data_IF_010734322728
#
_entry.id   IF_010734322728
#
_cell.length_a   1.000
_cell.length_b   1.000
_cell.length_c   1.000
_cell.angle_alpha   90.00
_cell.angle_beta   90.00
_cell.angle_gamma   90.00
#
_symmetry.space_group_name_H-M   'P 1'
#
loop_
_entity.id
_entity.type
_entity.pdbx_description
1 polymer ?
#
# COMPACT_ATOMS: atom_id res chain seq x y z
N UNK A 1 -13.65 -15.19 30.65
CA UNK A 1 -11.48 -14.61 30.17
C UNK A 1 -11.91 -13.17 30.71
N UNK A 2 -10.40 -13.28 31.35
CA UNK A 2 -10.09 -12.11 32.73
C UNK A 2 -8.73 -11.55 32.10
N UNK A 3 -8.55 -10.42 32.21
CA UNK A 3 -7.26 -9.42 31.28
C UNK A 3 -5.97 -9.83 32.22
N UNK A 4 -6.24 -10.03 33.50
CA UNK A 4 -5.34 -10.39 34.44
C UNK A 4 -5.29 -11.45 35.46
N UNK A 5 -4.69 -12.48 36.03
CA UNK A 5 -5.12 -13.21 37.47
C UNK A 5 -5.74 -13.10 38.54
N UNK A 6 -5.25 -11.58 38.94
CA UNK A 6 -6.38 -11.06 40.10
C UNK A 6 -7.52 -11.43 40.20
N UNK A 7 -8.34 -10.68 39.26
CA UNK A 7 -9.43 -10.88 39.19
C UNK A 7 -10.00 -11.87 38.26
N UNK A 8 -9.56 -12.56 37.38
CA UNK A 8 -9.82 -14.12 37.48
C UNK A 8 -10.04 -15.28 38.61
N UNK A 9 -9.49 -15.16 39.73
CA UNK A 9 -9.12 -16.10 40.70
C UNK A 9 -10.26 -15.07 41.52
N UNK A 10 -10.38 -13.90 41.85
CA UNK A 10 -11.32 -13.18 42.39
C UNK A 10 -13.03 -13.67 41.82
N UNK A 11 -13.39 -13.21 40.51
CA UNK A 11 -14.64 -14.16 39.61
C UNK A 11 -14.80 -15.68 40.06
N UNK A 12 -13.30 -16.70 40.22
CA UNK A 12 -13.95 -18.17 40.02
C UNK A 12 -14.05 -18.18 41.60
N UNK A 13 -13.94 -17.84 42.52
CA UNK A 13 -13.97 -17.86 43.81
C UNK A 13 -15.13 -17.36 43.60
N UNK A 14 -15.88 -16.11 43.56
CA UNK A 14 -17.11 -15.64 43.46
C UNK A 14 -18.10 -16.82 43.33
N UNK A 15 -18.08 -17.32 42.01
CA UNK A 15 -18.72 -18.58 41.06
C UNK A 15 -18.96 -19.64 41.89
N UNK A 16 -17.64 -19.93 42.17
CA UNK A 16 -17.77 -21.65 42.90
C UNK A 16 -18.10 -21.51 44.52
N UNK A 17 -18.22 -20.28 44.83
CA UNK A 17 -19.24 -20.15 46.66
C UNK A 17 -20.22 -20.02 45.51
N UNK A 18 -20.88 -19.39 45.21
CA UNK A 18 -22.43 -19.35 44.35
C UNK A 18 -22.78 -20.70 43.89
N UNK A 19 -22.28 -21.75 43.34
CA UNK A 19 -22.40 -22.97 43.30
C UNK A 19 -22.50 -23.62 43.91
N UNK A 20 -21.99 -23.36 45.17
CA UNK A 20 -22.09 -24.16 46.59
C UNK A 20 -22.70 -23.60 47.27
N UNK A 21 -23.71 -22.83 47.46
CA UNK A 21 -23.89 -21.98 48.66
C UNK A 21 -25.14 -22.71 48.90
N UNK A 22 -25.44 -24.07 48.56
CA UNK A 22 -26.77 -25.01 49.16
C UNK A 22 -25.84 -26.65 49.92
N UNK A 23 -24.30 -26.52 49.92
CA UNK A 23 -23.52 -27.58 49.69
C UNK A 23 -24.00 -28.32 51.80
N UNK A 24 -24.05 -27.04 52.73
CA UNK A 24 -24.31 -27.26 53.96
C UNK A 24 -25.29 -26.53 54.19
N UNK A 25 -26.65 -26.89 54.43
CA UNK A 25 -27.67 -25.67 54.64
C UNK A 25 -28.78 -26.61 56.27
N UNK A 26 -29.44 -25.77 57.26
CA UNK A 26 -29.95 -26.39 57.88
C UNK A 26 -31.50 -25.72 57.62
N UNK A 27 -32.50 -26.47 57.94
CA UNK A 27 -33.86 -26.17 57.83
C UNK A 27 -34.18 -26.27 59.02
N UNK A 28 -35.16 -24.90 59.29
CA UNK A 28 -35.10 -24.77 60.36
C UNK A 28 -36.72 -24.15 60.79
N UNK A 29 -37.25 -24.42 62.00
CA UNK A 29 -39.19 -24.02 62.41
C UNK A 29 -38.86 -22.88 63.34
N UNK A 30 -39.23 -21.56 63.16
CA UNK A 30 -38.97 -20.68 64.64
C UNK A 30 -40.71 -19.96 64.60
N UNK A 31 -40.57 -19.28 65.69
CA UNK A 31 -42.04 -18.28 65.64
C UNK A 31 -41.51 -17.01 65.78
N UNK A 32 -40.04 -16.79 65.73
CA UNK A 32 -39.44 -15.34 65.84
C UNK A 32 -38.93 -14.83 64.21
N UNK A 33 -39.77 -13.50 63.97
CA UNK A 33 -39.63 -12.80 62.61
C UNK A 33 -38.80 -12.20 62.76
N UNK A 34 -37.80 -12.56 63.70
CA UNK A 34 -36.26 -11.69 63.74
C UNK A 34 -35.09 -12.79 62.90
N UNK A 35 -35.53 -13.53 62.55
CA UNK A 35 -34.94 -14.14 61.77
C UNK A 35 -35.42 -14.34 60.39
N UNK A 36 -34.68 -13.54 59.73
CA UNK A 36 -34.84 -12.90 58.50
C UNK A 36 -33.47 -13.36 57.81
N UNK A 37 -33.80 -13.12 56.39
CA UNK A 37 -32.52 -13.09 55.15
C UNK A 37 -31.43 -12.23 55.91
N UNK A 38 -30.03 -12.59 55.86
CA UNK A 38 -28.83 -11.68 55.94
C UNK A 38 -28.50 -11.33 57.11
N UNK A 39 -29.81 -12.07 58.72
CA UNK A 39 -29.64 -12.34 59.87
C UNK A 39 -28.60 -13.64 60.50
N UNK A 40 -27.60 -13.24 61.55
CA UNK A 40 -27.05 -14.31 62.13
C UNK A 40 -27.49 -14.75 63.05
N UNK A 41 -27.28 -15.76 63.64
CA UNK A 41 -27.61 -16.26 64.80
C UNK A 41 -27.13 -17.67 65.43
N UNK A 42 -26.83 -17.25 66.92
CA UNK A 42 -25.67 -18.62 67.80
C UNK A 42 -26.89 -19.56 68.00
N UNK A 43 -26.68 -20.90 67.53
CA UNK A 43 -27.53 -21.99 67.85
C UNK A 43 -27.25 -22.36 69.60
N UNK A 44 -27.83 -22.72 70.48
CA UNK A 44 -27.52 -23.35 71.51
C UNK A 44 -28.74 -24.37 71.88
N UNK A 45 -27.60 -25.59 72.65
CA UNK A 45 -28.70 -26.56 73.27
C UNK A 45 -29.56 -27.71 72.70
N UNK A 46 -29.03 -27.42 70.78
CA UNK A 46 -29.27 -28.85 70.09
C UNK A 46 -28.56 -30.17 70.51
N UNK A 47 -28.89 -31.12 70.60
CA UNK A 47 -28.63 -32.32 71.12
C UNK A 47 -27.30 -33.16 70.31
N UNK A 48 -27.00 -32.58 69.06
CA UNK A 48 -25.63 -32.48 68.42
C UNK A 48 -24.90 -31.26 68.37
N UNK A 49 -23.50 -31.23 69.28
CA UNK A 49 -22.55 -30.25 69.72
C UNK A 49 -22.24 -29.71 68.52
N UNK A 50 -22.13 -30.56 67.17
CA UNK A 50 -21.18 -29.53 66.06
C UNK A 50 -22.07 -28.55 65.63
N UNK A 51 -23.54 -28.51 65.33
CA UNK A 51 -24.58 -27.57 65.21
C UNK A 51 -24.68 -26.65 66.04
N UNK A 52 -24.42 -26.88 67.74
CA UNK A 52 -24.36 -25.18 68.63
C UNK A 52 -23.22 -24.49 68.01
N UNK A 53 -23.87 -23.65 67.04
CA UNK A 53 -22.49 -22.88 66.52
C UNK A 53 -23.26 -21.31 65.64
N UNK A 54 -22.64 -20.40 64.79
CA UNK A 54 -23.11 -19.15 64.63
C UNK A 54 -23.61 -19.90 63.26
N UNK A 55 -25.02 -19.50 63.16
CA UNK A 55 -25.55 -19.50 61.45
C UNK A 55 -26.18 -18.47 60.80
N UNK A 56 -25.97 -18.26 59.82
CA UNK A 56 -26.82 -17.37 58.90
C UNK A 56 -27.78 -17.40 58.01
N UNK A 57 -29.25 -16.53 57.88
CA UNK A 57 -30.50 -16.87 57.79
C UNK A 57 -30.11 -16.97 56.00
N UNK A 58 -30.92 -17.48 55.03
CA UNK A 58 -30.55 -17.14 53.68
C UNK A 58 -31.96 -16.99 53.03
N UNK A 59 -32.71 -17.69 53.14
CA UNK A 59 -34.37 -17.76 53.22
C UNK A 59 -35.14 -18.02 54.56
N UNK A 60 -36.31 -17.43 53.86
CA UNK A 60 -37.46 -17.43 55.15
C UNK A 60 -38.90 -16.80 54.82
N UNK A 61 -39.56 -18.07 54.80
CA UNK A 61 -41.09 -18.14 54.81
C UNK A 61 -41.84 -17.44 55.94
N UNK A 62 -42.58 -16.17 56.62
CA UNK A 62 -43.69 -16.41 57.29
C UNK A 62 -44.60 -16.37 57.53
N UNK A 63 -45.88 -17.33 57.76
CA UNK A 63 -46.94 -17.57 57.50
C UNK A 63 -47.20 -17.10 58.95
N UNK A 64 -48.29 -16.53 59.09
CA UNK A 64 -49.33 -16.19 60.92
C UNK A 64 -50.93 -16.39 60.28
N UNK A 65 -51.54 -17.34 61.54
CA UNK A 65 -52.61 -17.63 61.65
C UNK A 65 -53.02 -16.99 62.56
N UNK A 66 -54.07 -16.51 62.10
CA UNK A 66 -55.19 -15.63 63.70
C UNK A 66 -56.75 -16.04 63.54
N UNK A 67 -56.85 -17.61 63.95
CA UNK A 67 -58.05 -17.96 63.93
C UNK A 67 -58.99 -17.35 64.91
N UNK A 68 -58.89 -16.36 65.88
CA UNK A 68 -60.18 -15.26 66.90
C UNK A 68 -60.43 -14.50 66.04
N UNK A 69 -59.62 -14.07 64.61
CA UNK A 69 -60.57 -12.85 64.30
C UNK A 69 -62.32 -13.40 63.35
N UNK A 70 -62.16 -14.65 63.38
CA UNK A 70 -63.56 -15.08 63.20
C UNK A 70 -64.69 -15.28 64.00
N UNK A 71 -65.91 -14.69 63.70
CA UNK A 71 -66.52 -14.75 65.15
C UNK A 71 -67.38 -15.81 64.83
N UNK A 72 -66.78 -16.62 66.42
CA UNK A 72 -68.01 -18.19 66.39
C UNK A 72 -66.15 -19.04 66.44
N UNK A 73 -65.40 -18.76 65.80
CA UNK A 73 -64.06 -19.38 65.73
C UNK A 73 -63.50 -20.16 67.92
N UNK A 74 -63.62 -20.77 67.56
CA UNK A 74 -62.61 -21.81 69.16
C UNK A 74 -61.63 -22.71 68.47
N UNK A 75 -60.86 -22.44 69.28
CA UNK A 75 -58.87 -22.89 68.89
C UNK A 75 -57.81 -22.26 69.62
N UNK A 76 -56.86 -22.57 69.09
CA UNK A 76 -55.67 -22.25 69.77
C UNK A 76 -55.54 -20.83 69.24
N UNK A 77 -54.71 -19.63 70.71
CA UNK A 77 -54.35 -18.30 69.87
C UNK A 77 -53.58 -18.03 68.79
N UNK A 78 -53.66 -16.41 68.59
CA UNK A 78 -52.82 -16.07 67.10
C UNK A 78 -51.47 -17.03 67.16
N UNK A 79 -51.00 -17.69 66.16
CA UNK A 79 -49.39 -17.89 65.53
C UNK A 79 -48.69 -17.65 64.49
N UNK A 80 -47.38 -17.76 64.26
CA UNK A 80 -46.86 -16.78 63.43
C UNK A 80 -45.32 -18.16 63.66
N UNK A 81 -45.27 -18.32 62.46
CA UNK A 81 -44.41 -19.69 62.16
C UNK A 81 -43.72 -19.51 61.11
N UNK A 82 -41.86 -19.21 61.50
CA UNK A 82 -41.20 -18.91 60.31
C UNK A 82 -40.12 -20.30 60.13
N UNK A 83 -40.64 -20.62 58.78
CA UNK A 83 -39.52 -21.74 58.10
C UNK A 83 -38.18 -20.69 57.29
N UNK A 84 -37.56 -21.35 57.28
CA UNK A 84 -36.29 -20.80 57.69
C UNK A 84 -35.07 -21.79 57.14
N UNK A 85 -34.21 -21.19 55.86
CA UNK A 85 -32.73 -21.93 55.83
C UNK A 85 -31.61 -21.08 56.21
N UNK A 86 -30.75 -21.69 56.86
CA UNK A 86 -29.85 -21.13 57.22
C UNK A 86 -28.23 -21.61 56.61
N UNK A 87 -27.34 -21.20 56.73
CA UNK A 87 -26.07 -22.20 56.76
C UNK A 87 -24.66 -21.04 57.37
N UNK A 88 -23.86 -22.02 57.49
CA UNK A 88 -22.93 -21.72 58.85
C UNK A 88 -22.46 -19.77 58.35
N UNK A 89 -22.09 -19.62 59.14
CA UNK A 89 -21.67 -17.60 59.26
C UNK A 89 -20.31 -17.98 58.76
N UNK A 90 -19.56 -18.96 59.09
CA UNK A 90 -18.18 -19.03 58.63
C UNK A 90 -17.89 -19.24 57.05
N UNK A 91 -19.49 -19.52 56.10
CA UNK A 91 -19.52 -19.43 54.96
C UNK A 91 -19.69 -18.26 54.13
N UNK A 92 -19.07 -17.76 53.07
CA UNK A 92 -19.89 -16.47 52.24
C UNK A 92 -20.84 -17.18 51.38
N UNK A 93 -21.98 -16.57 51.45
CA UNK A 93 -23.16 -16.37 50.77
C UNK A 93 -23.09 -16.07 49.49
N UNK A 94 -23.49 -16.61 48.32
CA UNK A 94 -23.34 -15.80 47.35
C UNK A 94 -24.44 -16.07 46.45
N UNK A 95 -25.00 -15.38 45.26
CA UNK A 95 -26.09 -16.18 44.49
C UNK A 95 -25.76 -17.12 43.68
N UNK A 96 -26.36 -17.70 43.24
CA UNK A 96 -26.02 -18.59 41.94
C UNK A 96 -25.97 -18.04 40.88
N UNK A 97 -24.83 -18.12 40.49
CA UNK A 97 -24.54 -17.37 38.50
C UNK A 97 -25.48 -18.21 37.88
N UNK A 98 -25.78 -16.49 37.10
CA UNK A 98 -27.06 -16.44 36.33
C UNK A 98 -26.63 -16.78 34.57
N UNK A 99 -27.15 -16.99 33.83
CA UNK A 99 -26.83 -16.72 32.25
C UNK A 99 -26.14 -15.36 32.17
N UNK A 100 -25.06 -15.51 31.30
CA UNK A 100 -25.06 -13.86 30.86
C UNK A 100 -25.56 -13.38 29.59
N UNK A 101 -26.02 -12.17 29.20
CA UNK A 101 -27.10 -11.82 28.33
C UNK A 101 -25.60 -12.37 26.65
N UNK A 102 -26.45 -13.28 25.75
CA UNK A 102 -25.77 -13.73 24.55
C UNK A 102 -26.41 -13.09 23.67
N UNK A 103 -24.83 -12.43 22.24
CA UNK A 103 -25.17 -12.56 20.80
C UNK A 103 -25.20 -13.65 19.96
N UNK A 104 -26.47 -13.85 19.67
CA UNK A 104 -26.69 -14.76 18.80
C UNK A 104 -25.72 -15.05 17.36
N UNK A 105 -25.31 -13.73 16.65
CA UNK A 105 -24.53 -13.55 16.23
C UNK A 105 -23.97 -12.09 15.07
N UNK A 106 -23.37 -12.16 14.31
CA UNK A 106 -22.72 -10.75 14.01
C UNK A 106 -23.46 -9.77 13.27
N UNK A 107 -23.56 -8.30 13.89
CA UNK A 107 -24.56 -7.55 13.77
C UNK A 107 -23.54 -5.96 12.88
N UNK A 108 -24.53 -5.53 12.30
CA UNK A 108 -23.97 -4.15 11.56
C UNK A 108 -23.99 -3.33 12.56
N UNK A 109 -22.67 -2.58 12.55
CA UNK A 109 -22.41 -1.21 13.17
C UNK A 109 -21.86 0.22 12.37
N UNK A 110 -21.49 1.35 12.70
CA UNK A 110 -21.45 2.26 12.02
C UNK A 110 -20.37 3.09 12.68
N UNK A 111 -19.04 3.24 11.94
CA UNK A 111 -17.52 3.44 12.34
C UNK A 111 -17.71 5.11 12.87
N UNK A 112 -17.47 5.40 13.91
CA UNK A 112 -16.90 6.85 14.60
C UNK A 112 -15.94 7.54 15.06
N UNK A 113 -16.21 8.78 15.46
CA UNK A 113 -14.75 9.20 15.74
C UNK A 113 -15.34 10.90 15.70
N UNK A 114 -14.07 11.40 16.42
CA UNK A 114 -14.15 12.91 16.30
C UNK A 114 -14.88 13.74 15.63
N UNK A 115 -15.54 14.79 15.39
CA UNK A 115 -16.39 15.92 14.41
C UNK A 115 -15.26 16.43 13.16
N UNK A 116 -15.57 16.22 12.07
CA UNK A 116 -14.61 16.34 10.70
C UNK A 116 -13.17 15.78 10.64
N UNK A 117 -13.42 14.87 11.81
CA UNK A 117 -12.64 13.77 11.40
C UNK A 117 -12.83 12.13 10.08
N UNK A 118 -11.87 11.76 9.42
CA UNK A 118 -12.06 10.83 8.61
C UNK A 118 -11.87 9.33 9.07
N UNK A 119 -10.64 9.49 9.73
CA UNK A 119 -10.14 8.48 9.76
C UNK A 119 -9.77 8.32 11.45
N UNK A 120 -10.90 7.64 12.21
CA UNK A 120 -10.09 7.71 13.65
C UNK A 120 -10.07 6.09 14.50
N UNK A 121 -8.75 6.04 14.78
CA UNK A 121 -7.46 4.65 15.52
C UNK A 121 -6.47 4.67 15.80
N UNK A 122 -6.98 3.84 16.86
CA UNK A 122 -5.59 3.77 17.98
C UNK A 122 -4.45 3.53 17.27
N UNK A 123 -3.53 3.28 18.06
CA UNK A 123 -2.28 2.54 17.55
C UNK A 123 -1.99 0.88 17.16
N UNK A 124 -3.06 0.30 17.82
CA UNK A 124 -3.11 -1.41 17.43
C UNK A 124 -4.68 -1.68 15.87
N UNK A 125 -4.99 -0.45 15.46
CA UNK A 125 -5.29 -0.42 14.63
C UNK A 125 -6.83 -0.53 14.65
N UNK A 126 -7.59 -0.18 16.02
CA UNK A 126 -8.88 -0.41 16.52
C UNK A 126 -9.61 1.05 16.10
N UNK A 127 -10.72 0.82 16.16
CA UNK A 127 -12.13 1.48 15.59
C UNK A 127 -13.12 1.72 16.67
N UNK A 128 -13.74 2.89 16.88
CA UNK A 128 -14.67 3.23 17.25
C UNK A 128 -16.05 2.78 16.76
N UNK A 129 -17.17 2.22 17.16
CA UNK A 129 -18.51 2.14 16.56
C UNK A 129 -19.47 2.64 17.33
N UNK A 130 -20.93 2.62 16.62
CA UNK A 130 -22.14 2.88 17.12
C UNK A 130 -23.02 1.48 16.85
N UNK A 131 -23.95 1.05 17.81
CA UNK A 131 -24.69 0.18 17.34
C UNK A 131 -25.49 0.87 17.09
N UNK A 132 -26.81 0.11 16.43
CA UNK A 132 -27.74 0.25 16.13
C UNK A 132 -28.94 0.32 16.91
N UNK A 133 -29.14 -0.29 17.95
CA UNK A 133 -29.33 -0.29 19.42
C UNK A 133 -29.65 0.82 20.19
N UNK A 134 -27.90 0.89 20.05
CA UNK A 134 -27.85 2.22 21.28
C UNK A 134 -28.22 3.38 21.21
N UNK A 135 -29.16 3.93 21.61
CA UNK A 135 -30.07 5.15 21.95
C UNK A 135 -29.43 6.59 22.62
N UNK A 136 -28.47 6.15 23.25
CA UNK A 136 -27.97 6.91 24.10
C UNK A 136 -26.48 7.59 24.04
N UNK A 137 -26.09 6.47 23.04
CA UNK A 137 -24.66 7.46 22.27
C UNK A 137 -24.84 8.42 21.30
N UNK A 138 -24.21 9.81 21.15
CA UNK A 138 -24.10 10.87 20.14
C UNK A 138 -23.25 10.51 19.26
N UNK A 139 -22.75 9.06 19.04
CA UNK A 139 -22.35 8.71 17.58
C UNK A 139 -20.90 9.34 17.15
N UNK A 140 -20.46 9.93 18.14
CA UNK A 140 -18.92 10.41 18.52
C UNK A 140 -17.58 9.59 18.93
N UNK A 141 -16.62 10.39 18.78
CA UNK A 141 -15.14 9.43 19.57
C UNK A 141 -15.79 8.67 20.92
N UNK A 142 -16.57 8.95 21.71
CA UNK A 142 -16.94 8.17 23.15
C UNK A 142 -17.62 6.76 22.62
N UNK A 143 -18.50 6.83 21.43
CA UNK A 143 -19.41 5.88 21.32
C UNK A 143 -19.29 4.18 21.83
N UNK A 144 -18.16 4.21 22.00
CA UNK A 144 -17.77 2.56 22.41
C UNK A 144 -16.44 2.36 22.63
N UNK A 145 -16.05 1.23 23.17
CA UNK A 145 -14.65 1.09 23.47
C UNK A 145 -14.06 0.98 22.59
N UNK A 146 -12.58 0.65 22.14
CA UNK A 146 -11.77 0.17 20.87
C UNK A 146 -12.09 -1.16 20.78
N UNK A 147 -12.74 -1.13 19.36
CA UNK A 147 -12.74 -2.51 18.45
C UNK A 147 -11.53 -3.00 17.84
N UNK A 148 -11.27 -4.17 17.99
CA UNK A 148 -10.13 -4.64 17.00
C UNK A 148 -10.76 -5.05 15.40
N UNK A 149 -10.13 -4.57 14.80
CA UNK A 149 -10.29 -5.08 13.28
C UNK A 149 -9.82 -6.02 12.29
N UNK A 150 -10.84 -7.24 12.25
CA UNK A 150 -9.72 -8.17 10.92
C UNK A 150 -9.34 -7.81 10.32
N UNK A 151 -8.29 -8.40 9.67
CA UNK A 151 -7.26 -8.11 8.41
C UNK A 151 -6.96 -9.05 7.46
N UNK A 152 -7.05 -8.84 6.21
CA UNK A 152 -6.62 -9.81 5.12
C UNK A 152 -5.87 -10.66 5.31
N UNK A 153 -4.56 -10.22 6.32
CA UNK A 153 -3.25 -10.84 7.10
C UNK A 153 -2.61 -9.85 7.79
N UNK A 154 -2.28 -10.70 8.90
CA UNK A 154 -1.61 -9.90 9.75
C UNK A 154 -0.68 -10.37 10.51
N UNK A 155 0.73 -10.02 10.43
CA UNK A 155 1.98 -10.54 11.03
C UNK A 155 2.50 -9.56 11.67
N UNK A 156 3.76 -9.92 12.55
CA UNK A 156 4.56 -8.93 13.21
C UNK A 156 5.54 -8.10 12.42
N UNK A 157 4.55 -6.94 12.03
CA UNK A 157 5.69 -5.71 11.52
C UNK A 157 5.04 -6.16 9.84
N UNK A 158 4.64 -6.94 9.18
CA UNK A 158 3.94 -7.15 8.08
C UNK A 158 2.65 -7.26 8.23
N UNK A 159 1.81 -7.54 6.76
CA UNK A 159 0.51 -8.20 6.15
C UNK A 159 -0.54 -6.68 5.49
N UNK A 160 -1.52 -7.25 5.46
CA UNK A 160 -2.09 -5.77 5.20
C UNK A 160 -2.92 -4.77 5.98
N UNK A 161 -3.15 -3.65 5.38
CA UNK A 161 -3.87 -3.16 7.03
C UNK A 161 -4.68 -1.77 6.25
N UNK A 162 -5.80 -2.08 6.08
CA UNK A 162 -6.74 -1.09 6.24
C UNK A 162 -7.81 -1.07 7.05
N UNK A 163 -7.71 0.64 7.07
CA UNK A 163 -8.32 1.56 8.76
C UNK A 163 -9.99 1.44 7.97
N UNK A 164 -10.85 0.93 8.95
CA UNK A 164 -11.95 1.69 8.73
C UNK A 164 -12.39 2.79 8.83
N UNK A 165 -13.08 3.80 7.98
CA UNK A 165 -13.63 5.13 8.07
C UNK A 165 -14.50 5.48 8.62
N UNK A 166 -14.55 6.67 9.32
CA UNK A 166 -15.81 7.15 9.94
C UNK A 166 -16.82 7.00 9.16
N UNK A 167 -17.66 7.09 9.46
CA UNK A 167 -19.20 6.70 8.73
C UNK A 167 -19.14 5.29 8.01
N UNK A 168 -18.36 4.54 7.62
CA UNK A 168 -18.54 3.62 7.04
C UNK A 168 -19.21 2.04 7.86
N UNK A 169 -20.09 1.55 7.36
CA UNK A 169 -20.72 -0.09 7.96
C UNK A 169 -19.49 -1.21 8.54
N UNK A 170 -19.43 -1.55 8.96
CA UNK A 170 -18.96 -2.66 9.59
C UNK A 170 -19.69 -3.87 10.22
N UNK A 171 -19.20 -4.95 10.00
CA UNK A 171 -19.66 -6.60 10.65
C UNK A 171 -19.02 -6.78 11.76
N UNK A 172 -19.52 -6.45 13.01
CA UNK A 172 -19.24 -7.15 14.30
C UNK A 172 -19.23 -7.79 15.15
N UNK A 173 -18.92 -8.72 15.50
CA UNK A 173 -19.36 -10.20 15.98
C UNK A 173 -18.42 -10.20 17.15
N UNK A 174 -18.89 -11.15 18.17
CA UNK A 174 -18.80 -10.99 19.98
C UNK A 174 -17.99 -12.56 20.12
N UNK A 175 -16.72 -12.45 20.99
CA UNK A 175 -16.14 -13.21 21.30
C UNK A 175 -17.04 -14.53 22.15
N UNK A 176 -16.87 -15.34 21.51
CA UNK A 176 -17.82 -16.31 22.21
C UNK A 176 -19.49 -15.64 22.89
N UNK A 177 -20.09 -14.87 21.88
CA UNK A 177 -21.41 -14.25 21.61
C UNK A 177 -21.20 -13.27 23.32
N UNK A 178 -20.07 -13.25 23.45
CA UNK A 178 -20.17 -11.64 25.00
C UNK A 178 -20.67 -10.17 23.96
N UNK A 179 -21.75 -9.85 24.88
CA UNK A 179 -21.45 -8.21 23.95
C UNK A 179 -20.78 -7.62 24.67
N UNK A 180 -19.46 -7.43 25.52
CA UNK A 180 -18.57 -7.03 26.13
C UNK A 180 -17.21 -7.18 25.35
N UNK A 181 -17.15 -8.20 24.20
CA UNK A 181 -16.13 -8.49 23.38
C UNK A 181 -16.44 -8.56 22.13
N UNK A 182 -16.37 -7.56 21.50
CA UNK A 182 -17.00 -7.12 20.21
C UNK A 182 -15.50 -7.43 19.26
N UNK A 183 -15.39 -7.48 18.24
CA UNK A 183 -14.51 -7.71 17.45
C UNK A 183 -15.22 -7.21 16.04
N UNK A 184 -14.30 -6.79 14.93
CA UNK A 184 -15.03 -6.27 13.56
C UNK A 184 -13.87 -7.45 12.79
N UNK A 185 -14.95 -8.40 12.08
CA UNK A 185 -14.80 -9.62 11.32
C UNK A 185 -15.24 -8.90 9.50
N UNK A 186 -16.09 -8.00 9.23
CA UNK A 186 -15.94 -7.58 8.09
C UNK A 186 -16.87 -6.23 7.95
N UNK A 187 -16.83 -6.00 6.13
CA UNK A 187 -17.39 -4.47 6.20
C UNK A 187 -18.09 -5.23 4.69
N UNK A 188 -19.26 -4.22 4.15
CA UNK A 188 -20.01 -3.79 3.51
C UNK A 188 -20.54 -2.53 2.86
N UNK A 189 -20.59 -2.74 1.30
CA UNK A 189 -21.49 -1.71 0.77
C UNK A 189 -22.67 -1.64 0.70
N UNK A 190 -23.27 -0.55 0.82
CA UNK A 190 -24.76 -0.12 1.24
C UNK A 190 -25.56 0.94 0.16
N UNK A 191 -26.15 1.68 0.16
CA UNK A 191 -27.21 2.34 -0.88
C UNK A 191 -25.83 3.71 -0.62
N UNK A 192 -25.62 3.97 0.71
CA UNK A 192 -25.23 5.37 0.74
C UNK A 192 -23.16 5.17 0.43
N UNK A 193 -22.84 3.81 1.21
CA UNK A 193 -21.39 3.50 1.06
C UNK A 193 -21.54 2.35 -0.28
N UNK A 194 -21.28 2.87 -1.76
CA UNK A 194 -21.14 2.52 -2.86
C UNK A 194 -20.36 1.62 -2.88
N UNK A 195 -19.88 0.46 -4.00
CA UNK A 195 -18.47 -0.28 -3.86
C UNK A 195 -18.06 0.34 -5.24
N UNK A 196 -16.83 0.85 -5.48
CA UNK A 196 -15.96 1.01 -6.30
C UNK A 196 -16.59 0.46 -8.18
N UNK A 197 -16.57 1.52 -9.09
CA UNK A 197 -17.44 1.44 -10.48
C UNK A 197 -18.82 1.04 -10.24
N UNK A 198 -19.40 0.64 -11.31
CA UNK A 198 -20.67 1.06 -11.57
C UNK A 198 -21.81 -0.73 -11.65
N UNK A 199 -21.40 -1.73 -10.87
CA UNK A 199 -22.07 -2.71 -10.99
C UNK A 199 -23.74 -2.66 -11.45
N UNK A 200 -24.06 -3.63 -11.75
CA UNK A 200 -23.48 -4.78 -12.11
C UNK A 200 -22.83 -5.02 -13.73
N UNK A 201 -22.73 -3.68 -14.03
CA UNK A 201 -21.59 -3.22 -15.31
C UNK A 201 -20.51 -3.69 -15.37
N UNK A 202 -19.55 -3.80 -14.01
CA UNK A 202 -18.29 -3.62 -14.17
C UNK A 202 -18.60 -5.28 -13.03
N UNK A 203 -18.92 -5.98 -13.60
CA UNK A 203 -19.12 -7.22 -12.70
C UNK A 203 -18.12 -8.29 -13.18
N UNK A 204 -17.36 -7.76 -14.02
CA UNK A 204 -15.84 -8.71 -14.19
C UNK A 204 -14.63 -7.99 -13.92
N UNK A 205 -14.86 -6.68 -13.00
CA UNK A 205 -13.51 -5.99 -12.40
C UNK A 205 -13.22 -6.56 -11.37
N UNK A 206 -12.27 -6.99 -10.54
CA UNK A 206 -11.51 -6.53 -8.99
C UNK A 206 -11.08 -5.35 -8.96
N UNK A 207 -11.14 -5.06 -8.13
CA UNK A 207 -10.52 -3.51 -7.41
C UNK A 207 -10.25 -3.29 -6.25
N UNK A 208 -9.12 -3.02 -5.83
CA UNK A 208 -7.98 -2.53 -4.59
C UNK A 208 -7.91 -0.90 -4.65
N UNK A 209 -9.12 0.11 -4.16
CA UNK A 209 -8.87 1.40 -4.57
C UNK A 209 -9.01 2.24 -3.33
N UNK A 210 -8.38 3.12 -2.87
CA UNK A 210 -7.94 4.18 -1.61
C UNK A 210 -8.75 5.46 -1.65
N UNK A 211 -8.75 6.08 -1.14
CA UNK A 211 -9.48 7.05 -0.93
C UNK A 211 -8.54 8.13 -0.36
N UNK A 212 -8.05 9.70 -1.14
CA UNK A 212 -7.09 10.48 -0.42
C UNK A 212 -7.76 11.21 0.88
N UNK A 213 -7.74 11.18 1.87
CA UNK A 213 -7.86 11.58 2.87
C UNK A 213 -8.15 12.94 2.78
N UNK A 214 -9.55 13.34 3.31
CA UNK A 214 -9.85 14.44 3.04
C UNK A 214 -9.67 15.44 2.00
N UNK A 215 -9.66 14.32 1.04
CA UNK A 215 -10.19 14.75 -0.41
C UNK A 215 -10.77 13.88 -1.37
N UNK A 216 -10.82 13.80 -2.82
CA UNK A 216 -11.25 13.24 -3.50
C UNK A 216 -10.66 12.81 -4.79
N UNK A 217 -9.41 12.67 -4.17
CA UNK A 217 -8.40 11.91 -5.32
C UNK A 217 -8.73 10.10 -5.05
N UNK A 218 -7.97 9.26 -5.49
CA UNK A 218 -7.64 7.49 -4.96
C UNK A 218 -6.23 7.05 -5.96
N UNK A 219 -5.85 6.20 -5.12
CA UNK A 219 -5.00 5.12 -6.09
C UNK A 219 -5.70 3.83 -6.30
N UNK A 220 -5.48 3.30 -7.30
CA UNK A 220 -6.31 2.16 -7.84
C UNK A 220 -5.39 1.11 -8.03
N UNK A 221 -5.74 -0.29 -7.85
CA UNK A 221 -5.20 -1.46 -8.90
C UNK A 221 -6.40 -1.91 -9.11
N UNK A 222 -6.79 -2.45 -10.45
CA UNK A 222 -7.76 -3.05 -10.92
C UNK A 222 -7.32 -3.70 -12.37
N UNK A 223 -8.28 -4.66 -12.32
CA UNK A 223 -8.06 -6.21 -13.13
C UNK A 223 -9.45 -6.38 -13.66
N UNK A 224 -9.40 -6.05 -14.81
CA UNK A 224 -10.89 -6.70 -15.30
C UNK A 224 -10.47 -8.14 -16.21
N UNK A 225 -11.33 -8.99 -16.54
CA UNK A 225 -11.54 -10.15 -16.43
C UNK A 225 -12.50 -10.38 -17.70
N UNK A 226 -12.93 -9.68 -18.25
CA UNK A 226 -13.61 -9.63 -19.80
C UNK A 226 -13.16 -10.35 -20.91
N UNK A 227 -13.46 -11.43 -21.45
CA UNK A 227 -12.69 -11.74 -22.07
C UNK A 227 -12.43 -11.28 -23.18
N UNK A 228 -10.87 -11.00 -23.94
CA UNK A 228 -10.57 -10.15 -24.95
C UNK A 228 -10.21 -9.23 -24.74
N UNK A 229 -10.64 -8.59 -23.55
CA UNK A 229 -10.66 -7.14 -22.89
C UNK A 229 -9.83 -6.79 -21.82
N UNK A 230 -9.13 -8.03 -21.26
CA UNK A 230 -8.30 -8.33 -20.66
C UNK A 230 -7.29 -6.95 -19.65
N UNK A 231 -7.40 -6.36 -18.35
CA UNK A 231 -6.49 -5.57 -18.55
C UNK A 231 -6.12 -5.30 -17.00
N UNK A 232 -4.86 -5.49 -16.77
CA UNK A 232 -4.09 -4.51 -15.45
C UNK A 232 -4.31 -3.11 -15.86
N UNK A 233 -4.96 -2.11 -14.73
CA UNK A 233 -5.04 -1.10 -14.51
C UNK A 233 -4.10 -0.28 -13.56
N UNK A 234 -3.41 0.58 -13.47
CA UNK A 234 -2.67 0.60 -11.86
C UNK A 234 -2.33 2.33 -12.00
N UNK A 235 -2.89 3.09 -10.96
CA UNK A 235 -3.29 4.65 -11.18
C UNK A 235 -2.32 4.79 -9.65
N UNK A 236 -1.97 6.33 -9.53
CA UNK A 236 -0.73 6.81 -8.70
C UNK A 236 -1.81 7.80 -8.52
N UNK A 237 -2.35 8.70 -7.96
CA UNK A 237 -2.80 10.32 -7.15
C UNK A 237 -1.78 11.07 -7.90
N UNK A 238 -0.60 10.55 -7.09
CA UNK A 238 0.44 11.98 -7.21
C UNK A 238 1.60 11.30 -7.95
N UNK A 239 2.66 10.67 -6.96
CA UNK A 239 4.01 10.19 -7.19
C UNK A 239 3.80 8.80 -7.46
N UNK A 240 4.38 7.90 -7.89
CA UNK A 240 4.87 6.62 -7.97
C UNK A 240 5.92 6.14 -7.98
N UNK A 241 6.55 5.39 -7.11
CA UNK A 241 7.80 4.88 -6.55
C UNK A 241 7.97 3.19 -7.21
N UNK A 242 9.24 3.11 -7.39
CA UNK A 242 9.15 1.65 -7.80
C UNK A 242 10.46 1.09 -7.48
N UNK A 243 10.63 0.41 -6.21
CA UNK A 243 12.55 -0.07 -6.06
C UNK A 243 12.31 -1.42 -6.17
N UNK A 244 13.41 -1.55 -6.68
CA UNK A 244 13.86 -3.05 -7.17
C UNK A 244 15.31 -3.44 -6.82
N UNK A 245 15.31 -4.61 -6.06
CA UNK A 245 16.87 -4.50 -5.18
C UNK A 245 17.73 -5.83 -6.05
N UNK A 246 17.02 -6.18 -7.12
CA UNK A 246 17.54 -7.04 -7.67
C UNK A 246 17.26 -7.18 -9.38
N UNK A 247 17.00 -8.04 -10.04
CA UNK A 247 16.44 -8.04 -11.71
C UNK A 247 15.04 -7.37 -11.94
N UNK A 248 14.71 -6.51 -12.41
CA UNK A 248 13.41 -6.29 -13.06
C UNK A 248 13.68 -6.48 -14.87
N UNK A 249 12.73 -7.32 -15.05
CA UNK A 249 12.11 -7.94 -16.39
C UNK A 249 11.41 -7.30 -17.01
N UNK A 250 11.10 -7.06 -18.19
CA UNK A 250 9.88 -6.08 -18.50
C UNK A 250 9.90 -6.91 -19.99
N UNK A 251 8.73 -7.77 -20.50
CA UNK A 251 8.24 -8.16 -21.26
C UNK A 251 6.39 -8.01 -22.14
N UNK A 252 6.83 -7.28 -23.19
CA UNK A 252 5.43 -6.96 -24.13
C UNK A 252 5.71 -7.39 -25.29
N UNK A 253 4.63 -8.35 -25.71
CA UNK A 253 4.19 -9.14 -26.61
C UNK A 253 3.91 -8.29 -27.97
N UNK A 254 3.33 -7.29 -27.70
CA UNK A 254 3.00 -6.25 -28.30
C UNK A 254 3.14 -5.35 -28.83
N UNK A 255 2.75 -3.86 -28.58
CA UNK A 255 3.19 -2.69 -28.21
C UNK A 255 3.26 -1.98 -27.12
N UNK A 256 4.85 -1.07 -26.86
CA UNK A 256 4.80 -0.49 -25.32
C UNK A 256 4.79 0.74 -26.06
N UNK A 257 4.24 1.82 -25.80
CA UNK A 257 4.00 3.31 -25.50
C UNK A 257 4.23 3.50 -24.01
N UNK A 258 5.46 4.93 -24.15
CA UNK A 258 5.63 5.47 -23.19
C UNK A 258 5.55 6.90 -22.93
N UNK A 259 4.69 7.82 -22.38
CA UNK A 259 4.47 9.13 -22.64
C UNK A 259 5.07 9.83 -21.07
N UNK A 260 6.16 10.81 -21.53
CA UNK A 260 6.26 11.52 -20.39
C UNK A 260 6.59 13.20 -20.77
N UNK A 261 5.55 13.70 -19.70
CA UNK A 261 4.95 15.07 -20.95
C UNK A 261 6.15 16.37 -20.36
N UNK A 262 6.65 16.02 -19.18
CA UNK A 262 7.79 17.19 -18.95
C UNK A 262 9.36 16.75 -18.70
N UNK A 263 9.63 15.57 -18.38
CA UNK A 263 10.89 15.22 -18.41
C UNK A 263 11.17 13.79 -18.11
N UNK A 264 12.28 13.38 -18.76
CA UNK A 264 13.13 11.65 -18.29
C UNK A 264 14.62 11.80 -18.09
N UNK A 265 14.80 11.06 -17.25
CA UNK A 265 16.24 10.83 -16.74
C UNK A 265 16.06 9.46 -16.78
N UNK A 266 16.92 9.01 -17.61
CA UNK A 266 17.91 7.82 -17.65
C UNK A 266 19.04 7.52 -17.12
N UNK A 267 19.63 6.94 -15.79
CA UNK A 267 20.79 7.08 -15.46
C UNK A 267 20.97 5.42 -15.44
N UNK A 268 22.01 4.98 -16.23
CA UNK A 268 22.66 3.68 -16.38
C UNK A 268 23.44 3.04 -15.54
N UNK A 269 24.03 2.60 -14.50
CA UNK A 269 24.95 2.93 -13.68
C UNK A 269 25.75 3.96 -13.21
N UNK A 270 26.21 4.19 -11.82
CA UNK A 270 27.03 5.86 -11.66
C UNK A 270 27.94 5.46 -11.33
N UNK A 271 28.83 4.27 -11.52
CA UNK A 271 30.24 3.80 -11.06
C UNK A 271 30.75 2.36 -12.21
N UNK A 272 32.32 3.09 -12.47
CA UNK A 272 32.90 1.68 -13.22
C UNK A 272 32.86 0.60 -12.73
N UNK A 273 32.60 0.15 -11.67
CA UNK A 273 32.56 -1.23 -10.76
C UNK A 273 31.19 -2.40 -11.92
N UNK A 274 31.72 -3.18 -12.37
CA UNK A 274 31.15 -4.03 -12.63
C UNK A 274 30.09 -4.34 -13.81
N UNK A 275 30.48 -3.66 -15.25
CA UNK A 275 30.05 -4.48 -16.21
C UNK A 275 28.45 -3.59 -16.52
N UNK A 276 27.86 -2.53 -16.21
CA UNK A 276 27.29 -1.87 -16.60
C UNK A 276 26.91 -1.53 -18.25
N UNK A 277 25.98 -1.97 -18.80
CA UNK A 277 25.72 -1.39 -20.04
C UNK A 277 24.49 -0.88 -20.71
N UNK A 278 24.10 -0.03 -21.01
CA UNK A 278 22.78 0.23 -22.26
C UNK A 278 22.99 -0.56 -23.81
N UNK A 279 21.64 -1.91 -24.02
CA UNK A 279 22.55 -2.28 -25.38
C UNK A 279 21.01 -1.76 -25.76
N UNK A 280 20.66 -1.14 -27.02
CA UNK A 280 19.39 -1.06 -27.62
C UNK A 280 19.69 -1.86 -28.92
N UNK A 281 18.67 -2.20 -29.72
CA UNK A 281 18.56 -3.50 -30.52
C UNK A 281 17.34 -3.26 -31.22
N UNK A 282 17.30 -2.72 -32.45
CA UNK A 282 16.33 -2.74 -33.20
C UNK A 282 15.84 -3.41 -34.45
N UNK A 283 15.09 -4.23 -34.65
CA UNK A 283 14.74 -5.25 -35.77
C UNK A 283 14.17 -4.19 -37.11
N UNK A 284 14.21 -3.46 -37.12
CA UNK A 284 13.19 -2.51 -38.32
C UNK A 284 13.75 -1.60 -38.26
N UNK A 285 13.07 -0.29 -38.30
CA UNK A 285 13.40 1.31 -38.25
C UNK A 285 13.52 1.57 -36.94
N UNK A 286 14.43 2.46 -36.70
CA UNK A 286 15.03 3.37 -35.69
C UNK A 286 15.01 4.73 -35.70
N UNK A 287 13.57 6.09 -35.70
CA UNK A 287 13.45 7.15 -36.12
C UNK A 287 13.75 8.10 -34.93
N UNK A 288 14.60 8.79 -35.18
CA UNK A 288 14.90 10.11 -33.80
C UNK A 288 14.70 11.00 -34.26
N UNK A 289 13.53 12.25 -33.21
CA UNK A 289 13.35 13.52 -33.80
C UNK A 289 13.92 14.36 -32.36
N UNK A 290 14.83 15.01 -32.51
CA UNK A 290 15.20 15.97 -31.56
C UNK A 290 14.97 17.82 -32.61
N UNK A 291 13.95 18.34 -31.70
CA UNK A 291 13.59 19.76 -32.22
C UNK A 291 14.51 20.29 -31.74
N UNK A 292 15.18 20.59 -30.84
CA UNK A 292 16.38 21.21 -30.05
C UNK A 292 17.45 20.87 -29.97
N UNK A 293 18.33 20.92 -29.26
CA UNK A 293 19.85 20.02 -29.35
C UNK A 293 19.97 18.92 -28.96
N UNK A 294 20.66 18.08 -29.67
CA UNK A 294 21.36 16.69 -29.30
C UNK A 294 23.04 16.91 -29.22
N UNK A 295 22.77 16.87 -27.96
CA UNK A 295 24.52 16.80 -27.76
C UNK A 295 24.75 15.11 -27.15
N UNK A 296 26.13 14.75 -27.66
CA UNK A 296 26.95 14.19 -27.21
C UNK A 296 28.02 13.75 -27.02
N UNK A 297 28.00 13.43 -25.34
CA UNK A 297 29.43 14.24 -24.83
C UNK A 297 30.02 12.58 -24.48
N UNK A 298 31.70 11.93 -25.00
CA UNK A 298 32.27 10.70 -24.60
C UNK A 298 33.24 11.30 -24.10
N UNK A 299 33.61 10.98 -22.67
CA UNK A 299 34.82 11.65 -21.89
C UNK A 299 35.96 10.58 -21.73
N UNK A 300 35.79 9.48 -22.05
CA UNK A 300 36.71 8.41 -22.14
C UNK A 300 36.10 7.44 -23.54
N UNK A 301 36.86 6.89 -23.86
CA UNK A 301 37.19 5.49 -25.16
C UNK A 301 36.62 5.99 -26.35
N UNK A 302 35.59 5.62 -27.13
CA UNK A 302 35.62 5.75 -28.64
C UNK A 302 34.02 5.56 -29.02
N UNK A 303 34.07 6.20 -30.08
CA UNK A 303 32.73 6.38 -30.74
C UNK A 303 33.13 5.81 -32.14
N UNK A 304 32.10 4.40 -32.46
CA UNK A 304 32.69 4.20 -33.88
C UNK A 304 31.18 4.07 -34.53
N UNK A 305 31.01 4.40 -35.83
CA UNK A 305 29.85 3.93 -36.51
C UNK A 305 30.04 3.32 -37.75
N UNK A 306 29.70 2.09 -37.88
CA UNK A 306 30.08 0.86 -38.69
C UNK A 306 28.19 0.18 -39.55
N UNK A 307 28.64 0.43 -40.67
CA UNK A 307 27.47 0.20 -41.83
C UNK A 307 27.99 -1.15 -42.72
N UNK A 308 27.12 -1.83 -42.58
CA UNK A 308 27.72 -2.97 -43.45
C UNK A 308 26.99 -2.44 -44.52
N UNK A 309 25.82 -1.88 -45.17
CA UNK A 309 25.03 -1.55 -46.27
C UNK A 309 24.54 -0.82 -46.16
N UNK A 310 24.79 0.05 -47.67
CA UNK A 310 23.22 0.98 -46.94
C UNK A 310 24.15 2.37 -47.49
N UNK A 311 23.52 3.73 -47.77
CA UNK A 311 24.32 4.96 -47.52
C UNK A 311 24.35 5.59 -45.87
N UNK A 312 25.40 6.89 -45.71
CA UNK A 312 25.54 8.07 -44.45
C UNK A 312 25.68 9.25 -45.30
N UNK A 313 24.34 9.85 -45.48
CA UNK A 313 23.64 10.75 -45.52
C UNK A 313 24.23 11.97 -44.38
N UNK A 314 24.61 12.98 -44.54
CA UNK A 314 24.56 14.00 -43.51
C UNK A 314 24.61 15.51 -44.37
N UNK A 315 22.98 15.91 -44.05
CA UNK A 315 22.61 16.95 -44.48
C UNK A 315 22.36 18.03 -43.66
N UNK A 316 23.63 19.47 -43.57
CA UNK A 316 22.81 20.63 -42.84
C UNK A 316 22.09 22.02 -44.04
N UNK A 317 21.41 22.32 -43.59
CA UNK A 317 20.58 23.07 -44.46
C UNK A 317 21.05 24.79 -44.16
N UNK A 318 21.15 25.09 -43.35
CA UNK A 318 21.99 26.33 -42.27
C UNK A 318 22.96 25.76 -41.38
N UNK A 319 24.19 26.95 -41.65
CA UNK A 319 25.21 26.86 -40.01
C UNK A 319 26.35 26.54 -40.40
N UNK A 320 27.24 25.68 -39.70
CA UNK A 320 28.46 25.19 -39.90
C UNK A 320 28.76 23.76 -39.42
N UNK A 321 29.64 22.89 -40.38
CA UNK A 321 29.93 22.04 -40.27
C UNK A 321 31.68 22.27 -39.64
N UNK A 322 32.62 21.70 -38.50
CA UNK A 322 33.46 21.80 -37.75
C UNK A 322 34.32 20.65 -36.96
N UNK A 323 35.62 19.98 -37.99
CA UNK A 323 36.28 19.10 -38.00
C UNK A 323 36.69 19.05 -37.25
N UNK A 324 37.94 19.12 -35.76
CA UNK A 324 39.02 19.59 -35.26
C UNK A 324 39.58 18.37 -34.56
N UNK A 325 40.60 17.83 -34.91
CA UNK A 325 41.35 16.73 -34.60
C UNK A 325 42.89 16.84 -34.51
N UNK A 326 43.46 16.21 -33.31
CA UNK A 326 44.69 16.99 -32.69
C UNK A 326 45.71 15.90 -33.54
N UNK A 327 45.17 14.71 -34.05
CA UNK A 327 46.09 13.85 -34.96
C UNK A 327 45.79 13.51 -36.40
N UNK A 328 45.29 12.59 -36.47
CA UNK A 328 44.97 12.17 -38.15
C UNK A 328 43.30 12.67 -38.65
N UNK A 329 43.36 12.76 -39.56
CA UNK A 329 41.93 12.75 -40.31
C UNK A 329 42.70 11.94 -41.59
N UNK A 330 41.37 10.75 -41.76
CA UNK A 330 41.61 9.60 -43.00
C UNK A 330 40.20 9.47 -43.67
N UNK A 331 40.54 9.68 -44.79
CA UNK A 331 39.30 9.76 -46.05
C UNK A 331 40.19 8.54 -46.48
N UNK A 332 39.01 7.60 -47.05
CA UNK A 332 39.32 6.71 -48.37
C UNK A 332 38.08 5.98 -49.09
N UNK A 333 38.17 5.75 -50.25
CA UNK A 333 37.18 5.24 -51.21
C UNK A 333 37.84 4.42 -52.09
N UNK A 334 37.04 3.49 -52.56
CA UNK A 334 37.50 2.39 -53.07
C UNK A 334 37.84 3.22 -54.84
N UNK A 335 36.45 3.91 -54.94
CA UNK A 335 36.08 4.54 -56.13
C UNK A 335 36.46 5.99 -56.41
N UNK A 336 35.86 6.95 -55.75
CA UNK A 336 35.93 7.82 -55.64
C UNK A 336 35.55 9.07 -54.32
N UNK A 337 36.78 9.99 -54.19
CA UNK A 337 36.54 11.28 -53.38
C UNK A 337 36.67 12.37 -54.49
N UNK A 338 35.39 13.17 -53.68
CA UNK A 338 34.82 14.13 -54.52
C UNK A 338 34.77 15.40 -53.01
N UNK A 339 35.19 16.28 -53.28
CA UNK A 339 35.00 18.00 -52.34
C UNK A 339 34.57 19.32 -53.31
N UNK A 340 33.45 19.72 -53.31
CA UNK A 340 32.36 20.83 -54.19
C UNK A 340 32.16 21.92 -53.26
N UNK A 341 33.00 23.22 -53.89
CA UNK A 341 32.33 24.58 -53.00
C UNK A 341 32.05 25.39 -54.65
N UNK A 342 30.82 24.97 -54.43
CA UNK A 342 30.04 26.13 -55.60
C UNK A 342 30.58 25.24 -57.31
N UNK A 343 31.71 26.50 -57.77
CA UNK A 343 31.75 25.90 -59.23
C UNK A 343 33.21 25.12 -58.96
N UNK A 344 33.92 25.53 -58.06
CA UNK A 344 35.21 24.77 -57.40
C UNK A 344 35.04 22.92 -57.30
N UNK A 345 36.09 22.59 -56.97
CA UNK A 345 36.02 20.99 -57.22
C UNK A 345 37.59 20.29 -57.16
N UNK A 346 38.10 19.78 -56.27
CA UNK A 346 38.85 18.56 -55.99
C UNK A 346 38.23 17.18 -56.21
N UNK A 347 38.63 16.44 -56.72
CA UNK A 347 37.83 14.78 -57.05
C UNK A 347 39.21 13.98 -57.21
N UNK A 348 39.31 12.62 -56.61
CA UNK A 348 40.47 11.47 -56.73
C UNK A 348 39.85 10.48 -57.23
N UNK A 349 40.26 9.70 -58.07
CA UNK A 349 39.29 8.53 -58.57
C UNK A 349 40.25 7.51 -58.54
N UNK A 350 39.65 5.93 -58.81
CA UNK A 350 40.23 4.78 -58.41
C UNK A 350 41.63 4.35 -58.96
N UNK A 351 41.49 5.13 -60.40
CA UNK A 351 42.89 5.04 -61.37
C UNK A 351 43.93 6.05 -60.82
N UNK A 352 43.74 6.56 -59.78
CA UNK A 352 45.07 7.96 -59.24
C UNK A 352 44.51 8.85 -60.52
N UNK A 353 43.91 9.20 -61.12
CA UNK A 353 43.75 10.48 -61.48
C UNK A 353 42.96 11.57 -60.12
N UNK A 354 43.87 12.68 -60.22
CA UNK A 354 43.07 14.38 -59.58
C UNK A 354 43.02 15.04 -60.04
N UNK A 355 41.71 15.54 -60.31
CA UNK A 355 42.02 17.02 -60.79
C UNK A 355 41.64 17.54 -59.64
N UNK A 356 41.86 19.22 -60.27
CA UNK A 356 41.42 20.31 -59.44
C UNK A 356 40.67 21.21 -60.49
N UNK A 357 39.15 21.73 -60.17
CA UNK A 357 38.81 22.61 -60.82
C UNK A 357 38.42 23.67 -60.35
N UNK A 358 38.42 25.30 -60.99
CA UNK A 358 38.02 26.32 -60.68
C UNK A 358 38.30 27.51 -61.03
N UNK A 359 37.56 28.43 -61.26
CA UNK A 359 37.70 30.06 -61.84
C UNK A 359 38.62 30.38 -61.52
N UNK A 360 39.37 30.76 -60.35
CA UNK A 360 40.89 30.80 -60.18
C UNK A 360 41.85 29.79 -59.22
N UNK A 361 42.87 29.62 -59.79
CA UNK A 361 43.50 28.29 -59.06
C UNK A 361 44.82 28.89 -58.41
N UNK A 362 45.09 29.06 -57.42
CA UNK A 362 46.72 29.73 -57.25
C UNK A 362 47.13 28.63 -56.34
N UNK A 363 48.06 28.48 -56.82
CA UNK A 363 49.93 27.58 -55.95
C UNK A 363 50.67 28.45 -55.27
N UNK A 364 50.65 28.99 -53.85
CA UNK A 364 51.42 29.83 -53.45
C UNK A 364 52.35 28.61 -52.39
N UNK A 365 53.83 28.47 -52.72
CA UNK A 365 54.93 27.89 -52.39
C UNK A 365 55.91 29.00 -51.51
N UNK A 366 56.32 28.50 -50.29
CA UNK A 366 56.94 29.54 -49.46
C UNK A 366 58.67 29.63 -49.68
N UNK A 367 59.00 27.77 -50.06
CA UNK A 367 59.78 27.43 -50.12
C UNK A 367 60.52 26.79 -51.16
N UNK A 368 60.09 25.60 -51.37
CA UNK A 368 59.89 25.21 -53.03
C UNK A 368 58.65 24.37 -53.29
N UNK A 369 58.41 24.43 -54.65
CA UNK A 369 57.27 24.07 -55.90
C UNK A 369 57.65 22.74 -56.47
N UNK A 370 57.37 21.61 -56.39
CA UNK A 370 58.31 20.38 -57.15
C UNK A 370 57.40 20.06 -58.15
N UNK A 371 57.54 19.72 -59.31
CA UNK A 371 56.57 18.85 -60.36
C UNK A 371 57.27 18.02 -61.31
N UNK A 372 56.79 16.50 -60.49
CA UNK A 372 58.01 15.61 -61.27
C UNK A 372 57.21 14.68 -61.83
N UNK A 373 57.22 14.61 -63.43
CA UNK A 373 55.93 13.70 -64.95
C UNK A 373 57.33 13.37 -65.42
N UNK A 374 56.87 12.58 -66.13
CA UNK A 374 57.10 11.81 -67.83
C UNK A 374 56.69 13.07 -68.53
N UNK A 375 55.36 13.90 -68.77
CA UNK A 375 55.04 14.70 -69.43
C UNK A 375 54.68 15.92 -68.68
N UNK A 376 54.86 16.90 -68.78
CA UNK A 376 54.15 18.06 -68.72
C UNK A 376 53.58 19.03 -69.67
N UNK A 377 52.23 19.46 -69.53
CA UNK A 377 51.38 20.15 -70.61
C UNK A 377 50.97 21.52 -69.93
N UNK A 378 51.27 22.82 -70.65
CA UNK A 378 50.52 23.78 -69.73
C UNK A 378 50.30 25.28 -70.73
N UNK A 379 49.30 25.03 -71.01
CA UNK A 379 48.44 26.05 -71.98
C UNK A 379 47.76 27.21 -71.82
N UNK A 380 48.26 28.53 -72.17
CA UNK A 380 47.80 29.66 -71.96
C UNK A 380 47.07 29.80 -73.16
N UNK A 381 45.62 30.07 -73.39
CA UNK A 381 44.82 30.29 -74.32
C UNK A 381 45.36 32.26 -74.70
N UNK A 382 45.46 32.82 -73.65
CA UNK A 382 45.78 34.60 -74.10
C UNK A 382 47.19 34.91 -74.01
N UNK A 383 47.49 34.40 -72.22
CA UNK A 383 49.72 34.43 -72.10
C UNK A 383 49.55 32.98 -71.35
N UNK A 384 51.32 33.04 -71.04
CA UNK A 384 51.67 32.13 -70.15
C UNK A 384 53.04 33.04 -69.86
N UNK A 385 52.95 33.21 -68.64
CA UNK A 385 53.68 34.24 -67.75
C UNK A 385 54.49 33.30 -66.72
N UNK A 386 56.26 33.00 -67.28
CA UNK A 386 57.06 32.30 -66.25
C UNK A 386 58.13 33.53 -65.70
N UNK A 387 58.34 34.15 -64.67
CA UNK A 387 59.09 34.96 -63.67
C UNK A 387 59.59 34.56 -62.71
N UNK A 388 60.93 34.92 -62.75
CA UNK A 388 62.22 33.93 -62.11
C UNK A 388 63.53 34.36 -61.89
N UNK A 389 64.39 34.88 -60.90
CA UNK A 389 65.80 34.96 -61.48
C UNK A 389 66.49 34.17 -62.16
N UNK A 390 66.43 33.14 -61.98
CA UNK A 390 66.95 31.68 -62.83
C UNK A 390 66.04 30.95 -63.37
N UNK A 391 65.59 30.65 -65.11
CA UNK A 391 65.08 29.91 -65.71
C UNK A 391 66.12 28.80 -66.14
N UNK A 392 65.98 27.70 -66.20
CA UNK A 392 66.99 26.72 -66.67
C UNK A 392 66.05 25.77 -67.53
N UNK A 393 66.09 25.79 -68.73
CA UNK A 393 65.54 24.94 -69.85
C UNK A 393 66.42 23.99 -70.44
N UNK A 394 66.74 22.69 -69.55
CA UNK A 394 67.47 21.60 -70.65
C UNK A 394 66.59 21.23 -71.49
N UNK A 395 66.70 21.04 -72.51
CA UNK A 395 66.24 20.12 -73.72
C UNK A 395 66.43 18.88 -73.77
#
# INVERSE_FOLDING_TARGET
RFKDGTHGEAFARYQIEGWRHDTETATCISNSPELCPGKRFTLTGHPSEALNREWQVVSSVLAGDQPQALHGSGGQGTTLDNHFEAIPADRTWRVPPQPKPSVDGPQSAIVTGPAGEEIFCDEHGRVRVRFHWDRYCPGNEDSSCWVRVSQAWAGAGFGNLAIPRVGQEVIVDFLNGDPDQPIIMGRTYHQDNRSPGSLPGTKTQMTIRSKTYKGSGFNELRFEDATGQEELYMHAQKDMTTEVLHDRTTTVNNNHTETVVVGQVVNVGSKKENGHDQKITVANDQKTTVVNNQITEITEGNKKTDIDKGDQEITLHEGKQTIKVKKTISVSSEEKIEFICGESSITLLENGEITISGKIIKNDAKDEYHVNTKKLSADGSEEQVLTGGMLKLNP
#
